data_IF_169479603579
#
_entry.id   IF_169479603579
#
_cell.length_a   1.000
_cell.length_b   1.000
_cell.length_c   1.000
_cell.angle_alpha   90.00
_cell.angle_beta   90.00
_cell.angle_gamma   90.00
#
_symmetry.space_group_name_H-M   'P 1'
#
loop_
_entity.id
_entity.type
_entity.pdbx_description
1 polymer ?
#
# COMPACT_ATOMS: atom_id res chain seq x y z
N UNK A 1 -19.75 -6.75 -3.08
CA UNK A 1 -19.18 -5.44 -3.75
C UNK A 1 -18.27 -5.07 -3.14
N UNK A 2 -17.15 -4.47 -4.19
CA UNK A 2 -15.85 -4.10 -3.89
C UNK A 2 -16.09 -2.32 -3.90
N UNK A 3 -15.35 -1.81 -3.24
CA UNK A 3 -14.68 -0.39 -3.21
C UNK A 3 -13.06 -0.31 -3.52
N UNK A 4 -13.00 0.97 -4.01
CA UNK A 4 -11.15 1.58 -3.97
C UNK A 4 -10.85 2.14 -3.01
N UNK A 5 -9.67 1.93 -2.10
CA UNK A 5 -8.61 2.40 -1.31
C UNK A 5 -7.16 3.20 -1.78
N UNK A 6 -7.14 4.45 -1.26
CA UNK A 6 -6.13 4.70 -1.33
C UNK A 6 -4.99 4.31 -0.77
N UNK A 7 -3.94 3.36 -1.40
CA UNK A 7 -2.55 3.35 -0.68
C UNK A 7 -1.63 4.36 -0.55
N UNK A 8 -1.03 5.07 0.01
CA UNK A 8 0.00 5.98 -0.51
C UNK A 8 1.11 5.53 0.24
N UNK A 9 2.08 5.02 0.00
CA UNK A 9 3.39 4.20 0.60
C UNK A 9 4.45 5.31 0.56
N UNK A 10 4.90 5.05 1.89
CA UNK A 10 6.16 5.94 2.25
C UNK A 10 7.24 5.11 3.15
N UNK A 11 8.24 5.53 2.09
CA UNK A 11 9.62 4.86 2.33
C UNK A 11 10.19 5.58 3.29
N UNK A 12 10.66 5.40 4.90
CA UNK A 12 11.43 6.30 6.01
C UNK A 12 12.54 7.05 5.58
N UNK A 13 13.42 5.77 4.39
CA UNK A 13 14.40 6.30 4.20
C UNK A 13 14.87 5.84 2.62
N UNK A 14 16.02 5.73 2.12
CA UNK A 14 16.59 4.88 1.04
C UNK A 14 17.51 3.56 1.24
N UNK A 15 17.39 3.17 2.39
CA UNK A 15 17.46 1.81 2.33
C UNK A 15 16.32 0.85 2.51
N UNK A 16 15.18 1.60 3.67
CA UNK A 16 14.07 1.02 3.04
C UNK A 16 13.73 1.07 1.63
N UNK A 17 13.74 2.06 0.73
CA UNK A 17 13.50 1.63 -0.27
C UNK A 17 14.22 0.69 -1.45
N UNK A 18 15.80 1.08 -1.29
CA UNK A 18 16.27 -0.55 -1.65
C UNK A 18 16.50 -1.56 -0.99
N UNK A 19 15.50 -1.75 0.00
CA UNK A 19 15.01 -3.03 0.64
C UNK A 19 13.41 -3.80 0.09
N UNK A 20 12.72 -2.78 -0.26
CA UNK A 20 11.29 -2.68 -0.57
C UNK A 20 10.96 -3.15 -1.87
N UNK A 21 12.19 -1.91 -2.43
CA UNK A 21 11.79 -1.69 -3.84
C UNK A 21 10.61 -1.32 -4.45
N UNK A 22 10.50 -0.71 -5.83
CA UNK A 22 9.18 -0.28 -6.62
C UNK A 22 8.58 -1.28 -7.47
N UNK A 23 7.08 -0.79 -7.91
CA UNK A 23 6.39 -1.71 -8.71
C UNK A 23 5.89 -2.97 -8.41
N UNK A 24 5.97 -4.02 -9.19
CA UNK A 24 5.63 -5.77 -9.15
C UNK A 24 6.38 -5.40 -7.57
N UNK A 25 7.77 -5.51 -7.11
CA UNK A 25 8.67 -5.86 -5.84
C UNK A 25 7.76 -5.63 -5.01
N UNK A 26 7.58 -3.88 -4.88
CA UNK A 26 6.48 -3.64 -3.91
C UNK A 26 5.14 -3.87 -3.30
N UNK A 27 4.83 -4.35 -4.79
CA UNK A 27 3.17 -5.31 -4.39
C UNK A 27 3.18 -6.21 -4.19
N UNK A 28 4.38 -6.85 -4.16
CA UNK A 28 4.41 -8.11 -3.69
C UNK A 28 5.15 -8.18 -1.86
N UNK A 29 5.73 -7.79 -1.51
CA UNK A 29 5.42 -7.32 -0.14
C UNK A 29 4.41 -6.56 0.73
N UNK A 30 3.62 -5.49 -0.61
CA UNK A 30 2.38 -5.17 0.12
C UNK A 30 0.73 -6.22 0.25
N UNK A 31 1.03 -7.74 0.00
CA UNK A 31 0.17 -8.60 -0.41
C UNK A 31 0.94 -9.52 0.78
N UNK A 32 1.81 -9.82 1.13
CA UNK A 32 2.79 -10.34 2.21
C UNK A 32 1.94 -9.93 3.54
N UNK A 33 2.27 -8.62 4.10
CA UNK A 33 2.16 -7.83 5.18
C UNK A 33 0.47 -7.97 5.00
N UNK A 34 -0.15 -7.38 3.81
CA UNK A 34 -1.85 -7.17 4.27
C UNK A 34 -2.05 -9.22 3.94
N UNK A 35 -1.79 -9.75 4.18
CA UNK A 35 -2.24 -11.27 2.99
C UNK A 35 -3.08 -11.38 4.88
N UNK A 36 -4.52 -11.43 4.51
CA UNK A 36 -5.10 -12.29 5.36
C UNK A 36 -6.39 -11.13 5.42
N UNK A 37 -6.71 -9.56 4.49
CA UNK A 37 -7.50 -8.76 4.42
C UNK A 37 -8.68 -8.87 3.25
N UNK A 38 -8.00 -10.12 2.28
CA UNK A 38 -8.53 -10.07 0.62
C UNK A 38 -8.96 -8.81 -0.30
N UNK A 39 -7.57 -8.08 0.23
CA UNK A 39 -7.29 -7.25 -0.70
C UNK A 39 -6.61 -7.40 -2.35
N UNK A 40 -7.10 -6.61 -3.07
CA UNK A 40 -6.48 -6.65 -4.39
C UNK A 40 -5.57 -5.93 -4.93
N UNK A 41 -4.40 -5.75 -4.71
CA UNK A 41 -3.10 -4.77 -4.98
C UNK A 41 -2.78 -4.76 -6.49
N UNK A 42 -2.66 -3.76 -6.96
CA UNK A 42 -2.31 -3.85 -8.54
C UNK A 42 -0.93 -4.06 -8.58
N UNK A 43 -0.15 -4.25 -9.62
CA UNK A 43 1.27 -4.86 -9.83
C UNK A 43 2.35 -3.13 -10.53
N UNK A 44 0.51 -2.09 -11.12
CA UNK A 44 1.70 -1.00 -11.70
C UNK A 44 0.98 -0.13 -10.79
N UNK A 45 1.47 1.10 -10.40
CA UNK A 45 1.12 2.47 -10.52
C UNK A 45 1.64 3.89 -9.80
N UNK A 46 1.42 4.75 -10.01
CA UNK A 46 1.54 6.22 -9.88
C UNK A 46 3.22 6.18 -9.11
N UNK A 47 4.07 6.92 -9.09
CA UNK A 47 4.77 7.37 -8.12
C UNK A 47 5.17 9.08 -8.12
N UNK A 48 5.95 9.30 -7.23
CA UNK A 48 6.52 11.03 -7.10
C UNK A 48 7.64 10.96 -7.64
N UNK A 49 8.44 12.30 -7.82
CA UNK A 49 9.69 12.56 -8.53
C UNK A 49 10.78 13.22 -7.06
N UNK A 50 10.18 11.71 -6.03
CA UNK A 50 10.92 12.39 -5.11
C UNK A 50 11.93 11.44 -4.50
N UNK A 51 12.40 11.16 -3.77
CA UNK A 51 13.83 10.06 -3.42
C UNK A 51 14.12 10.23 -1.96
N UNK A 52 13.64 8.79 -1.24
CA UNK A 52 12.56 7.90 -1.84
C UNK A 52 11.48 8.56 -2.37
N UNK A 53 10.62 7.82 -3.61
CA UNK A 53 9.48 7.94 -4.11
C UNK A 53 8.96 7.49 -3.48
N UNK A 54 7.44 8.48 -2.99
CA UNK A 54 5.73 7.78 -2.52
C UNK A 54 5.19 7.41 -4.03
N UNK A 55 4.61 6.06 -3.38
CA UNK A 55 3.64 5.28 -4.33
C UNK A 55 2.58 5.20 -4.11
N UNK A 56 1.88 5.22 -5.23
CA UNK A 56 0.17 5.71 -5.11
C UNK A 56 -0.48 5.11 -6.18
N UNK A 57 -1.01 3.95 -4.88
CA UNK A 57 -1.86 2.37 -5.28
C UNK A 57 -2.98 2.63 -4.73
N UNK A 58 -4.22 2.09 -6.34
CA UNK A 58 -5.80 1.98 -5.96
C UNK A 58 -5.81 0.85 -5.55
N UNK A 59 -6.36 0.06 -4.54
CA UNK A 59 -6.41 -1.39 -4.01
C UNK A 59 -8.11 -1.42 -3.79
N UNK A 60 -8.40 -2.44 -4.49
CA UNK A 60 -9.63 -2.85 -4.35
C UNK A 60 -9.78 -3.80 -2.67
N UNK A 61 -10.95 -3.11 -2.25
CA UNK A 61 -11.12 -3.90 -0.65
C UNK A 61 -12.90 -4.30 -0.76
N UNK A 62 -13.25 -5.22 -0.03
CA UNK A 62 -14.39 -5.39 0.41
C UNK A 62 -15.19 -4.55 1.17
N UNK A 63 -16.88 -4.07 1.07
CA UNK A 63 -17.31 -3.30 1.08
C UNK A 63 -17.39 -2.89 2.87
N UNK A 64 -17.25 -4.43 3.29
CA UNK A 64 -17.28 -4.32 4.62
C UNK A 64 -16.08 -4.05 5.59
N UNK A 65 -15.07 -3.77 4.71
CA UNK A 65 -13.55 -4.03 5.45
C UNK A 65 -13.70 -2.06 5.68
N UNK A 66 -12.86 -1.95 6.75
CA UNK A 66 -12.51 -0.02 6.91
C UNK A 66 -11.39 -0.12 7.20
N UNK A 67 -11.37 1.27 7.03
CA UNK A 67 -9.63 1.54 6.66
C UNK A 67 -9.16 1.61 8.41
N UNK A 68 -10.16 1.54 9.16
CA UNK A 68 -9.17 0.81 10.90
C UNK A 68 -9.04 -0.07 10.92
N UNK A 69 -9.53 -1.01 10.67
CA UNK A 69 -9.21 -2.67 10.59
C UNK A 69 -7.58 -2.57 9.83
N UNK A 70 -7.46 -2.11 8.83
CA UNK A 70 -6.56 -2.31 7.93
C UNK A 70 -4.92 -1.29 8.52
N UNK A 71 -5.16 -0.34 9.39
CA UNK A 71 -3.99 -0.17 10.17
C UNK A 71 -3.79 -0.73 11.38
N UNK A 72 -4.54 -1.86 12.12
CA UNK A 72 -4.06 -2.69 13.01
C UNK A 72 -3.21 -3.43 12.32
N UNK A 73 -2.61 -3.73 10.73
CA UNK A 73 -2.02 -4.80 10.20
C UNK A 73 -0.67 -4.23 10.75
N UNK A 74 0.56 -4.66 11.12
CA UNK A 74 1.76 -4.50 11.59
C UNK A 74 2.87 -4.66 10.14
N UNK A 75 2.94 -2.93 9.73
CA UNK A 75 3.64 -2.31 8.81
C UNK A 75 5.08 -2.91 9.02
N UNK A 76 6.07 -3.05 8.58
CA UNK A 76 7.25 -3.43 8.91
C UNK A 76 8.06 -2.41 9.24
N UNK A 77 9.08 -2.04 9.93
CA UNK A 77 9.79 -0.71 10.02
C UNK A 77 10.41 -0.55 8.57
N UNK A 78 10.16 0.64 8.41
CA UNK A 78 10.95 1.18 6.78
C UNK A 78 9.85 1.53 6.20
N UNK A 79 8.52 0.92 6.17
CA UNK A 79 7.18 1.87 5.67
C UNK A 79 6.55 2.35 6.18
N UNK A 80 5.55 3.30 5.85
CA UNK A 80 4.40 3.82 6.25
C UNK A 80 3.36 3.86 5.28
N UNK A 81 2.42 3.37 5.30
CA UNK A 81 1.27 3.22 4.39
C UNK A 81 0.03 4.24 4.90
N UNK A 82 -0.53 5.42 4.51
CA UNK A 82 -1.40 6.39 4.58
C UNK A 82 -3.01 5.46 3.34
N UNK A 83 -4.10 5.03 4.36
CA UNK A 83 -5.13 4.39 3.40
C UNK A 83 -6.00 5.18 3.54
N UNK A 84 -6.97 5.33 3.16
CA UNK A 84 -8.22 6.54 2.61
C UNK A 84 -8.98 5.69 1.90
N UNK A 85 -10.16 6.06 1.79
CA UNK A 85 -11.54 5.16 1.25
C UNK A 85 -11.82 6.28 -0.25
N UNK A 86 -11.37 5.69 -1.25
CA UNK A 86 -11.86 6.75 -2.29
C UNK A 86 -13.12 7.05 -3.16
N UNK A 87 -13.63 8.35 -3.18
CA UNK A 87 -15.19 8.46 -3.12
C UNK A 87 -15.90 7.60 -4.70
N UNK A 88 -16.38 6.77 -4.71
CA UNK A 88 -17.43 5.98 -5.91
C UNK A 88 -17.68 7.01 -6.75
#
# INVERSE_FOLDING_TARGET
>A
MTKDLSFDVYFTNEQAHARFGDGKTLAEHLREIYEGEDLVFPDTFEHSDTSPPVQYLTVEAPDDMTVEELYEVEVPPGLMVRIEELPQ
#
